data_IF_525296938932
#
_entry.id   IF_525296938932
#
_cell.length_a   1.000
_cell.length_b   1.000
_cell.length_c   1.000
_cell.angle_alpha   90.00
_cell.angle_beta   90.00
_cell.angle_gamma   90.00
#
_symmetry.space_group_name_H-M   'P 1'
#
loop_
_entity.id
_entity.type
_entity.pdbx_description
1 polymer ?
#
# COMPACT_ATOMS: atom_id res chain seq x y z
N UNK A 1 19.80 -40.46 -33.44
CA UNK A 1 20.28 -39.85 -35.07
C UNK A 1 19.48 -39.50 -35.57
N UNK A 2 18.87 -38.95 -36.42
CA UNK A 2 19.73 -38.21 -37.52
C UNK A 2 19.66 -38.84 -38.83
N UNK A 3 18.05 -38.96 -39.73
CA UNK A 3 18.18 -37.08 -40.66
C UNK A 3 16.77 -37.88 -41.55
N UNK A 4 15.94 -36.76 -41.90
CA UNK A 4 15.27 -36.35 -42.71
C UNK A 4 14.61 -34.99 -43.01
N UNK A 5 15.12 -34.73 -44.31
CA UNK A 5 15.34 -33.49 -44.92
C UNK A 5 13.64 -32.41 -45.20
N UNK A 6 14.50 -31.32 -44.34
CA UNK A 6 13.54 -29.80 -45.24
C UNK A 6 12.67 -29.79 -46.40
N UNK A 7 11.53 -29.33 -46.25
CA UNK A 7 11.18 -27.92 -46.76
C UNK A 7 9.51 -28.01 -46.57
N UNK A 8 9.54 -26.26 -46.30
CA UNK A 8 8.27 -25.62 -47.55
C UNK A 8 6.86 -25.79 -46.75
N UNK A 9 6.42 -24.42 -45.67
CA UNK A 9 4.97 -23.96 -46.12
C UNK A 9 3.52 -24.42 -46.82
N UNK A 10 2.60 -24.35 -45.71
CA UNK A 10 1.60 -22.89 -46.28
C UNK A 10 0.48 -23.77 -44.75
N UNK A 11 -0.21 -23.16 -43.72
CA UNK A 11 -1.53 -23.07 -43.73
C UNK A 11 -1.69 -21.89 -42.38
N UNK A 12 -2.07 -20.86 -42.46
CA UNK A 12 -3.37 -20.23 -41.70
C UNK A 12 -3.50 -20.33 -40.17
N UNK A 13 -3.48 -19.28 -39.58
CA UNK A 13 -4.93 -18.92 -38.91
C UNK A 13 -4.73 -18.04 -37.77
N UNK A 14 -4.26 -16.26 -37.87
CA UNK A 14 -5.26 -15.72 -37.48
C UNK A 14 -5.95 -15.62 -35.52
N UNK A 15 -5.70 -15.05 -34.85
CA UNK A 15 -6.17 -14.09 -33.91
C UNK A 15 -5.53 -14.50 -32.38
N UNK A 16 -4.92 -13.19 -32.24
CA UNK A 16 -4.38 -12.94 -30.28
C UNK A 16 -3.83 -11.39 -30.68
N UNK A 17 -3.50 -10.44 -31.82
CA UNK A 17 -3.46 -9.08 -31.65
C UNK A 17 -4.37 -7.84 -31.92
N UNK A 18 -5.71 -8.27 -32.09
CA UNK A 18 -6.87 -7.46 -32.23
C UNK A 18 -7.57 -7.44 -31.08
N UNK A 19 -7.47 -8.31 -30.29
CA UNK A 19 -8.54 -7.54 -28.75
C UNK A 19 -8.20 -7.09 -27.75
N UNK A 20 -6.88 -6.21 -27.90
CA UNK A 20 -6.55 -5.32 -27.28
C UNK A 20 -6.41 -3.81 -27.46
N UNK A 21 -7.28 -3.40 -28.95
CA UNK A 21 -6.84 -2.47 -29.40
C UNK A 21 -8.82 -2.10 -29.26
N UNK A 22 -9.36 -3.25 -29.56
CA UNK A 22 -11.10 -2.87 -29.04
C UNK A 22 -11.20 -2.56 -27.80
N UNK A 23 -10.84 -2.95 -26.50
CA UNK A 23 -11.21 -2.21 -25.70
C UNK A 23 -10.80 -0.53 -25.57
N UNK A 24 -9.52 0.26 -25.86
CA UNK A 24 -9.27 1.45 -26.00
C UNK A 24 -10.29 2.18 -26.80
N UNK A 25 -10.73 1.65 -28.12
CA UNK A 25 -11.67 2.29 -29.12
C UNK A 25 -13.13 2.45 -28.53
N UNK A 26 -13.25 1.90 -27.35
CA UNK A 26 -14.57 1.47 -26.75
C UNK A 26 -15.20 2.76 -25.58
N UNK A 27 -13.70 3.24 -24.98
CA UNK A 27 -13.65 3.94 -23.71
C UNK A 27 -13.90 5.80 -24.54
N UNK A 28 -13.58 5.65 -25.98
CA UNK A 28 -13.43 7.44 -26.47
C UNK A 28 -14.84 7.91 -26.64
N UNK A 29 -16.25 6.38 -26.81
CA UNK A 29 -17.51 7.18 -26.97
C UNK A 29 -18.37 7.51 -25.58
N UNK A 30 -17.87 6.63 -24.32
CA UNK A 30 -18.51 6.76 -23.26
C UNK A 30 -17.90 8.45 -22.59
N UNK A 31 -17.75 9.27 -23.07
CA UNK A 31 -16.96 10.46 -22.47
C UNK A 31 -17.88 11.54 -23.61
N UNK A 32 -18.73 11.44 -24.05
CA UNK A 32 -19.60 12.87 -24.83
C UNK A 32 -18.58 13.74 -25.02
N UNK A 33 -17.39 13.73 -26.18
CA UNK A 33 -17.00 14.49 -26.86
C UNK A 33 -17.93 14.32 -28.10
N UNK A 34 -18.23 15.68 -28.39
CA UNK A 34 -18.71 16.65 -29.34
C UNK A 34 -17.91 16.31 -30.57
N UNK A 35 -18.43 15.52 -31.69
CA UNK A 35 -17.48 15.90 -32.79
C UNK A 35 -18.06 16.88 -33.88
N UNK A 36 -17.75 17.55 -34.02
CA UNK A 36 -17.45 18.98 -34.30
C UNK A 36 -16.54 18.64 -35.75
N UNK A 37 -17.34 18.45 -36.92
CA UNK A 37 -16.18 18.04 -38.52
C UNK A 37 -16.12 19.16 -38.74
N UNK A 38 -14.45 19.57 -38.89
CA UNK A 38 -14.57 20.64 -39.46
C UNK A 38 -13.09 20.35 -40.18
N UNK A 39 -12.90 19.54 -41.31
CA UNK A 39 -11.76 19.71 -42.31
C UNK A 39 -10.40 20.72 -41.89
N UNK A 40 -9.02 19.40 -41.63
CA UNK A 40 -8.09 20.22 -41.72
C UNK A 40 -6.98 19.35 -40.60
N UNK A 41 -5.96 19.26 -41.49
CA UNK A 41 -4.85 18.66 -41.24
C UNK A 41 -4.08 19.18 -39.98
N UNK A 42 -3.87 18.92 -38.44
CA UNK A 42 -3.58 18.96 -37.58
C UNK A 42 -2.65 17.55 -36.97
N UNK A 43 -1.66 17.71 -36.89
CA UNK A 43 -0.77 16.83 -35.88
C UNK A 43 -1.68 17.15 -34.42
N UNK A 44 -1.56 16.12 -33.93
CA UNK A 44 -2.18 15.68 -32.58
C UNK A 44 -1.13 15.43 -31.89
N UNK A 45 -0.13 16.08 -31.21
CA UNK A 45 0.88 15.54 -29.85
C UNK A 45 0.47 15.61 -28.82
N UNK A 46 -0.81 14.50 -28.68
CA UNK A 46 -1.04 14.15 -27.44
C UNK A 46 -0.26 14.10 -26.28
N UNK A 47 -0.62 15.19 -25.03
CA UNK A 47 -0.05 14.69 -24.13
C UNK A 47 -0.23 13.53 -22.97
N UNK A 48 0.45 12.51 -23.43
CA UNK A 48 0.09 11.15 -23.07
C UNK A 48 0.42 10.26 -21.42
N UNK A 49 1.23 11.34 -20.87
CA UNK A 49 1.46 10.53 -19.80
C UNK A 49 1.33 10.26 -18.31
N UNK A 50 0.37 11.53 -18.67
CA UNK A 50 -0.24 11.85 -16.74
C UNK A 50 -1.70 10.85 -17.02
N UNK A 51 -2.40 10.62 -18.39
CA UNK A 51 -3.74 10.50 -18.06
C UNK A 51 -3.34 8.43 -17.91
N UNK A 52 -2.39 7.81 -18.39
CA UNK A 52 -1.93 6.71 -18.64
C UNK A 52 -1.35 6.42 -16.91
N UNK A 53 -1.17 6.83 -15.80
CA UNK A 53 -0.28 6.59 -14.43
C UNK A 53 -1.76 6.40 -13.78
N UNK A 54 -2.60 7.18 -13.97
CA UNK A 54 -3.91 7.29 -12.79
C UNK A 54 -4.80 5.90 -13.07
N UNK A 55 -4.50 5.73 -14.61
CA UNK A 55 -4.98 4.48 -14.97
C UNK A 55 -4.67 3.24 -14.40
N UNK A 56 -3.60 3.45 -14.60
CA UNK A 56 -2.25 1.96 -13.67
C UNK A 56 -3.04 1.60 -12.43
N UNK A 57 -2.76 2.72 -11.14
CA UNK A 57 -3.41 3.10 -9.93
C UNK A 57 -5.30 2.67 -10.30
N UNK A 58 -5.72 3.30 -11.00
CA UNK A 58 -7.54 3.21 -11.12
C UNK A 58 -7.83 1.62 -11.36
N UNK A 59 -7.00 0.91 -12.58
CA UNK A 59 -7.31 -0.75 -12.73
C UNK A 59 -7.25 -1.69 -11.63
N UNK A 60 -6.04 -1.20 -10.69
CA UNK A 60 -5.68 -1.91 -9.42
C UNK A 60 -6.87 -1.55 -8.78
N UNK A 61 -7.59 -0.39 -8.30
CA UNK A 61 -8.58 -0.42 -7.38
C UNK A 61 -9.92 -0.92 -8.57
N UNK A 62 -10.47 -1.07 -9.75
CA UNK A 62 -11.25 -1.43 -9.88
C UNK A 62 -11.63 -3.54 -10.02
N UNK A 63 -9.92 -4.02 -9.64
CA UNK A 63 -9.64 -5.15 -9.58
C UNK A 63 -10.36 -5.60 -7.98
N UNK A 64 -10.17 -4.80 -7.09
CA UNK A 64 -10.66 -4.21 -5.59
C UNK A 64 -11.45 -4.74 -5.08
N UNK A 65 -12.60 -3.94 -5.75
CA UNK A 65 -13.77 -4.56 -5.03
C UNK A 65 -14.49 -5.72 -5.45
N UNK A 66 -13.78 -6.86 -6.39
CA UNK A 66 -13.98 -8.30 -6.28
C UNK A 66 -13.28 -8.68 -5.29
N UNK A 67 -12.17 -8.24 -5.10
CA UNK A 67 -11.21 -8.29 -3.66
C UNK A 67 -11.59 -8.20 -2.65
N UNK A 68 -12.01 -7.26 -2.52
CA UNK A 68 -12.80 -6.71 -1.01
C UNK A 68 -13.75 -8.10 -0.56
N UNK A 69 -14.71 -8.68 -1.21
CA UNK A 69 -15.72 -9.65 -1.42
C UNK A 69 -14.79 -11.21 -1.29
N UNK A 70 -13.78 -11.11 -1.97
CA UNK A 70 -12.35 -12.11 -1.76
C UNK A 70 -11.71 -12.22 -0.37
N UNK A 71 -11.51 -11.22 -0.06
CA UNK A 71 -11.03 -10.93 1.80
C UNK A 71 -12.02 -11.11 2.60
N UNK A 72 -13.34 -10.39 2.14
CA UNK A 72 -14.29 -10.73 3.23
C UNK A 72 -14.59 -12.61 3.57
N UNK A 73 -14.64 -13.08 2.06
CA UNK A 73 -14.22 -14.75 2.07
C UNK A 73 -13.41 -15.64 2.61
N UNK A 74 -12.24 -15.00 2.26
CA UNK A 74 -10.77 -15.58 3.08
C UNK A 74 -10.79 -15.03 5.03
N UNK A 75 -11.11 -14.15 5.22
CA UNK A 75 -11.25 -14.22 6.76
C UNK A 75 -12.39 -14.24 6.91
N UNK A 76 -13.65 -15.08 6.37
CA UNK A 76 -14.64 -15.82 7.03
C UNK A 76 -14.29 -17.34 6.82
N UNK A 77 -13.33 -18.21 6.18
CA UNK A 77 -12.52 -19.20 5.63
C UNK A 77 -11.35 -19.33 7.01
N UNK A 78 -10.98 -18.36 7.32
CA UNK A 78 -10.07 -18.72 8.50
C UNK A 78 -8.49 -19.28 8.14
N UNK A 79 -8.28 -18.86 6.62
CA UNK A 79 -6.91 -18.96 6.67
C UNK A 79 -6.71 -18.02 5.16
N UNK A 80 -5.15 -16.95 6.12
CA UNK A 80 -4.47 -15.89 5.99
C UNK A 80 -3.21 -17.13 5.79
N UNK A 81 -2.46 -16.23 5.26
CA UNK A 81 -0.95 -16.44 5.29
C UNK A 81 -0.18 -15.79 6.47
N UNK A 82 -0.46 -16.45 7.48
CA UNK A 82 -0.32 -16.48 9.13
C UNK A 82 1.25 -16.12 9.34
N UNK A 83 2.15 -16.59 8.13
CA UNK A 83 3.59 -16.42 7.92
C UNK A 83 3.98 -15.38 8.31
N UNK A 84 3.40 -14.57 7.53
CA UNK A 84 3.74 -13.22 7.17
C UNK A 84 3.55 -12.16 8.20
N UNK A 85 2.23 -12.43 8.67
CA UNK A 85 2.05 -11.29 9.93
C UNK A 85 2.55 -11.78 11.44
N UNK A 86 3.05 -13.00 11.12
CA UNK A 86 3.74 -13.78 12.62
C UNK A 86 5.30 -13.19 12.06
N UNK A 87 5.83 -13.15 10.73
CA UNK A 87 7.02 -12.25 10.87
C UNK A 87 7.26 -11.17 10.77
N UNK A 88 6.07 -10.07 10.85
CA UNK A 88 5.84 -8.56 11.17
C UNK A 88 6.12 -8.25 12.22
N UNK A 89 6.58 -8.98 13.55
CA UNK A 89 7.05 -8.62 14.52
C UNK A 89 5.78 -7.60 15.82
N UNK A 90 4.80 -7.68 15.01
CA UNK A 90 3.52 -6.36 15.80
C UNK A 90 2.81 -6.98 16.38
N UNK A 91 2.78 -8.89 16.23
CA UNK A 91 1.83 -9.67 17.59
C UNK A 91 2.71 -10.42 18.20
N UNK A 92 3.67 -9.78 18.98
CA UNK A 92 4.30 -10.95 20.25
C UNK A 92 2.91 -11.28 20.70
N UNK A 93 2.91 -12.68 20.85
CA UNK A 93 2.24 -13.68 21.58
C UNK A 93 2.40 -12.86 22.80
N UNK A 94 1.20 -12.44 23.31
CA UNK A 94 1.52 -11.42 24.52
C UNK A 94 1.08 -12.43 25.37
N UNK A 95 2.33 -13.09 26.11
CA UNK A 95 2.04 -13.78 27.42
C UNK A 95 1.62 -12.91 28.45
N UNK A 96 -0.13 -13.62 28.84
CA UNK A 96 -1.13 -12.95 29.27
C UNK A 96 -0.33 -11.77 30.53
N UNK A 97 -0.36 -10.71 30.25
CA UNK A 97 0.32 -9.84 31.59
C UNK A 97 -0.20 -10.18 32.87
N UNK A 98 0.37 -10.09 33.33
CA UNK A 98 0.40 -10.60 35.14
C UNK A 98 -1.61 -9.84 36.00
N UNK A 99 -1.79 -8.91 34.90
CA UNK A 99 -3.03 -8.70 35.11
C UNK A 99 -4.21 -9.29 34.50
N UNK A 100 -3.83 -9.42 33.11
CA UNK A 100 -4.94 -10.34 32.40
C UNK A 100 -4.92 -12.24 33.28
N UNK A 101 -3.90 -12.41 33.58
CA UNK A 101 -3.26 -13.69 34.52
C UNK A 101 -4.43 -13.67 35.65
N UNK A 102 -4.18 -12.37 36.06
CA UNK A 102 -5.08 -11.85 37.22
C UNK A 102 -6.57 -12.36 37.70
N UNK A 103 -6.68 -11.65 36.54
CA UNK A 103 -8.30 -11.19 35.98
C UNK A 103 -9.25 -12.65 35.28
N UNK A 104 -8.43 -13.48 34.68
CA UNK A 104 -8.78 -15.03 33.88
C UNK A 104 -8.62 -16.08 35.34
N UNK A 105 -7.40 -15.42 36.20
CA UNK A 105 -7.75 -16.55 37.73
C UNK A 105 -8.69 -16.03 38.53
N UNK A 106 -9.18 -14.86 38.52
CA UNK A 106 -10.29 -14.09 39.34
C UNK A 106 -12.21 -14.59 38.81
N UNK A 107 -12.01 -15.56 37.75
CA UNK A 107 -12.99 -15.38 36.98
C UNK A 107 -13.62 -14.60 35.82
N UNK A 108 -12.80 -13.64 36.03
CA UNK A 108 -13.92 -11.87 35.23
C UNK A 108 -13.23 -11.90 33.51
N UNK A 109 -13.96 -12.61 32.76
CA UNK A 109 -13.79 -12.90 31.70
C UNK A 109 -13.46 -11.86 30.76
N UNK A 110 -12.51 -11.91 30.24
CA UNK A 110 -11.57 -10.27 29.27
C UNK A 110 -12.76 -10.47 27.85
N UNK A 111 -13.92 -10.05 28.36
CA UNK A 111 -14.63 -10.18 26.95
C UNK A 111 -14.62 -8.47 25.95
N UNK A 112 -15.00 -9.21 24.80
CA UNK A 112 -14.58 -8.07 23.83
C UNK A 112 -15.79 -7.23 23.66
N UNK A 113 -15.34 -6.35 23.99
CA UNK A 113 -16.77 -4.96 24.23
C UNK A 113 -17.88 -4.86 22.42
N UNK A 114 -16.88 -5.45 21.75
CA UNK A 114 -17.48 -5.42 20.31
C UNK A 114 -17.41 -6.67 20.03
N UNK A 115 -18.30 -7.50 18.87
CA UNK A 115 -18.27 -8.62 18.10
C UNK A 115 -17.13 -8.54 17.23
N UNK A 116 -16.30 -9.82 17.25
CA UNK A 116 -15.22 -10.22 16.79
C UNK A 116 -15.42 -9.71 14.93
N UNK A 117 -16.18 -10.18 14.57
CA UNK A 117 -16.48 -9.66 13.28
C UNK A 117 -16.94 -8.31 13.15
N UNK A 118 -17.49 -7.77 13.56
CA UNK A 118 -17.36 -6.33 13.95
C UNK A 118 -16.02 -5.94 14.19
N UNK A 119 -14.92 -6.18 14.63
CA UNK A 119 -13.77 -5.40 14.49
C UNK A 119 -13.09 -5.85 13.60
N UNK A 120 -13.01 -7.05 12.67
CA UNK A 120 -12.47 -7.84 11.58
C UNK A 120 -12.82 -7.40 10.80
N UNK A 121 -14.20 -6.23 10.23
CA UNK A 121 -14.94 -5.60 9.01
C UNK A 121 -14.44 -4.44 9.32
N UNK A 122 -13.98 -3.81 10.20
CA UNK A 122 -13.64 -2.59 10.66
C UNK A 122 -12.22 -2.64 10.48
N UNK A 123 -11.12 -3.65 10.48
CA UNK A 123 -9.97 -3.45 10.22
C UNK A 123 -9.76 -3.04 8.52
N UNK A 124 -10.32 -3.93 8.00
CA UNK A 124 -10.61 -3.98 6.71
C UNK A 124 -10.87 -3.23 6.14
N UNK A 125 -11.76 -2.28 6.45
CA UNK A 125 -12.25 -0.97 6.26
C UNK A 125 -11.13 0.01 6.40
N UNK A 126 -10.16 -0.07 7.57
CA UNK A 126 -9.82 0.80 8.33
C UNK A 126 -8.32 0.86 7.19
N UNK A 127 -8.01 -0.33 6.66
CA UNK A 127 -7.16 -0.76 5.72
C UNK A 127 -7.46 0.41 3.72
N UNK A 128 -8.78 0.09 3.95
CA UNK A 128 -9.31 0.67 2.45
C UNK A 128 -9.18 2.02 2.54
N UNK A 129 -9.39 2.98 4.13
CA UNK A 129 -8.92 4.12 4.33
C UNK A 129 -7.51 4.79 3.84
N UNK A 130 -6.61 3.63 4.46
CA UNK A 130 -5.08 3.77 4.31
C UNK A 130 -4.80 3.65 2.52
N UNK A 131 -5.37 3.28 1.82
CA UNK A 131 -5.29 2.92 0.28
C UNK A 131 -6.11 3.80 -0.70
N UNK A 132 -7.50 3.74 -0.61
CA UNK A 132 -8.14 4.71 -0.94
C UNK A 132 -8.61 6.30 -1.31
N UNK A 133 -7.90 6.69 0.30
CA UNK A 133 -8.78 7.81 0.70
C UNK A 133 -7.46 8.80 0.75
N UNK A 134 -6.00 7.82 0.15
CA UNK A 134 -4.95 8.70 0.03
C UNK A 134 -4.79 9.07 -1.42
N UNK A 135 -4.37 10.50 -1.76
CA UNK A 135 -3.12 10.49 -2.88
C UNK A 135 -2.16 9.88 -3.25
N UNK A 136 -1.76 8.88 -3.50
CA UNK A 136 -0.21 8.54 -2.98
C UNK A 136 0.44 9.19 -4.19
N UNK A 137 -0.02 9.30 -5.60
CA UNK A 137 0.88 10.38 -6.01
C UNK A 137 1.41 11.44 -5.73
N UNK A 138 0.42 12.30 -4.73
CA UNK A 138 1.18 13.73 -3.98
C UNK A 138 2.00 13.22 -3.23
N UNK A 139 2.37 12.46 -2.76
CA UNK A 139 3.57 11.71 -1.62
C UNK A 139 4.81 11.30 -2.56
N UNK A 140 4.35 10.76 -3.71
CA UNK A 140 5.38 10.00 -4.40
C UNK A 140 6.29 11.29 -4.77
N UNK A 141 5.24 12.57 -5.51
CA UNK A 141 5.93 14.18 -5.68
C UNK A 141 6.83 15.04 -4.64
N UNK A 142 5.94 14.46 -3.64
CA UNK A 142 6.52 15.67 -2.72
C UNK A 142 7.99 14.94 -1.68
N UNK A 143 7.85 13.60 -2.13
CA UNK A 143 8.89 12.80 -1.17
C UNK A 143 9.81 12.58 -2.49
N UNK A 144 10.07 12.82 -3.97
CA UNK A 144 10.72 12.26 -4.56
C UNK A 144 10.95 10.92 -5.44
N UNK A 145 9.59 10.07 -4.64
CA UNK A 145 9.85 8.73 -4.97
C UNK A 145 9.37 8.15 -6.93
N UNK A 146 9.70 7.39 -6.96
CA UNK A 146 9.43 6.47 -8.13
C UNK A 146 8.35 5.98 -8.08
N UNK A 147 7.35 6.06 -9.31
CA UNK A 147 6.10 4.96 -9.27
C UNK A 147 6.61 3.58 -9.57
N UNK A 148 6.25 3.22 -8.42
CA UNK A 148 6.75 1.62 -8.26
C UNK A 148 5.94 1.09 -7.34
N UNK A 149 5.68 0.34 -7.37
CA UNK A 149 4.76 -0.84 -6.13
C UNK A 149 6.13 -1.05 -4.71
N UNK A 150 7.20 -0.22 -4.95
CA UNK A 150 7.86 -0.20 -3.38
C UNK A 150 7.31 0.50 -2.95
N UNK A 151 7.17 2.15 -3.67
CA UNK A 151 6.56 3.46 -3.19
C UNK A 151 5.58 3.80 -2.95
N UNK A 152 4.64 2.78 -3.43
CA UNK A 152 3.24 2.43 -3.00
C UNK A 152 3.03 1.78 -1.17
N UNK A 153 3.67 1.25 -1.25
CA UNK A 153 4.21 0.32 0.00
C UNK A 153 4.42 1.07 0.84
N UNK A 154 5.83 1.82 1.05
CA UNK A 154 6.26 2.68 1.77
C UNK A 154 4.65 4.02 2.52
N UNK A 155 4.37 4.69 1.18
CA UNK A 155 3.50 5.09 1.91
C UNK A 155 2.19 4.64 2.61
N UNK A 156 1.65 3.35 1.91
CA UNK A 156 0.68 2.85 2.69
C UNK A 156 1.24 2.73 4.16
N UNK A 157 2.38 2.12 4.23
CA UNK A 157 2.94 1.63 5.57
C UNK A 157 2.88 2.77 6.34
N UNK A 158 3.71 3.98 5.83
CA UNK A 158 3.33 4.84 6.99
C UNK A 158 1.85 5.27 7.91
N UNK A 159 0.63 5.09 6.50
CA UNK A 159 -0.29 5.27 7.19
C UNK A 159 -1.08 3.97 7.90
N UNK A 160 -0.70 2.68 7.50
CA UNK A 160 -1.18 1.84 8.57
C UNK A 160 0.11 2.22 9.56
N UNK A 161 1.03 2.46 9.77
CA UNK A 161 1.49 2.56 11.33
C UNK A 161 0.53 3.72 11.82
N UNK A 162 0.55 4.80 11.33
CA UNK A 162 -0.11 6.05 12.27
C UNK A 162 -1.38 5.10 13.06
N UNK A 163 -2.54 4.43 11.72
CA UNK A 163 -3.40 4.08 12.41
C UNK A 163 -3.59 2.85 13.68
N UNK A 164 -2.28 2.02 13.33
CA UNK A 164 -1.67 0.88 14.47
C UNK A 164 -1.51 1.94 15.79
N UNK A 165 -0.80 2.65 15.50
CA UNK A 165 -0.57 3.97 16.76
C UNK A 165 -1.90 3.92 17.73
N UNK A 166 -2.76 4.51 16.98
CA UNK A 166 -3.96 5.13 17.18
C UNK A 166 -4.81 3.82 17.93
N UNK A 167 -4.16 2.59 17.56
CA UNK A 167 -5.50 1.70 17.90
C UNK A 167 -4.68 0.90 19.31
N UNK A 168 -3.23 1.16 19.53
CA UNK A 168 -2.92 0.96 20.73
C UNK A 168 -3.38 1.26 21.98
N UNK A 169 -4.41 2.16 22.22
CA UNK A 169 -5.55 2.88 23.37
C UNK A 169 -6.38 1.91 23.21
N UNK A 170 -6.72 0.86 22.40
CA UNK A 170 -7.74 -0.29 22.28
C UNK A 170 -8.02 -1.07 23.08
N UNK A 171 -6.80 -1.24 23.60
CA UNK A 171 -6.15 -2.51 24.05
C UNK A 171 -6.33 -3.92 23.36
N UNK A 172 -7.07 -4.97 23.84
CA UNK A 172 -7.32 -6.32 23.15
C UNK A 172 -8.27 -5.93 21.90
N UNK A 173 -9.24 -5.02 21.74
CA UNK A 173 -10.02 -4.89 20.45
C UNK A 173 -8.90 -4.23 19.51
N UNK A 174 -8.58 -3.34 20.07
CA UNK A 174 -7.33 -2.58 19.06
C UNK A 174 -5.99 -3.75 18.24
N UNK A 175 -5.45 -4.32 19.14
CA UNK A 175 -4.60 -5.57 19.18
C UNK A 175 -5.27 -6.67 17.80
N UNK A 176 -6.54 -7.00 18.48
CA UNK A 176 -7.43 -7.85 16.87
C UNK A 176 -7.34 -7.22 15.90
N UNK A 177 -8.37 -5.53 15.72
CA UNK A 177 -8.05 -4.92 14.84
C UNK A 177 -6.59 -4.80 13.82
N UNK A 178 -5.71 -4.36 14.50
CA UNK A 178 -4.61 -4.27 13.55
C UNK A 178 -3.95 -5.39 13.36
N UNK A 179 -4.18 -6.74 13.90
CA UNK A 179 -3.77 -7.98 13.55
C UNK A 179 -4.61 -8.39 11.66
N UNK A 180 -6.03 -7.56 11.42
CA UNK A 180 -6.93 -7.62 10.42
C UNK A 180 -6.17 -6.28 9.49
N UNK A 181 -5.86 -5.60 9.73
CA UNK A 181 -5.45 -4.27 9.14
C UNK A 181 -3.96 -4.52 8.71
N UNK A 182 -3.21 -4.81 9.17
CA UNK A 182 -1.80 -5.73 8.80
C UNK A 182 -1.83 -7.44 7.40
N UNK A 183 -2.94 -7.50 7.74
CA UNK A 183 -3.22 -8.86 7.31
C UNK A 183 -4.06 -8.32 5.92
N UNK A 184 -4.61 -7.22 5.68
CA UNK A 184 -5.42 -7.09 4.44
C UNK A 184 -3.97 -6.22 3.88
N UNK A 185 -3.19 -5.35 4.39
CA UNK A 185 -1.89 -4.66 3.84
C UNK A 185 -1.32 -5.64 2.96
N UNK A 186 -0.76 -7.19 3.70
CA UNK A 186 -0.04 -7.99 2.90
C UNK A 186 -0.58 -8.87 1.92
N UNK A 187 -1.98 -8.70 2.10
CA UNK A 187 -3.01 -9.19 1.01
C UNK A 187 -2.54 -8.84 -0.02
N UNK A 188 -3.25 -7.19 -0.34
CA UNK A 188 -3.08 -6.19 -1.38
C UNK A 188 -1.84 -6.00 -1.85
N UNK A 189 -0.41 -6.46 -1.18
CA UNK A 189 1.25 -6.25 -1.72
C UNK A 189 1.13 -7.07 -2.85
N UNK A 190 0.33 -8.85 -2.04
CA UNK A 190 0.79 -9.92 -2.94
C UNK A 190 0.13 -9.92 -4.11
N UNK A 191 -1.25 -8.99 -4.12
CA UNK A 191 -2.34 -9.12 -5.33
C UNK A 191 -1.87 -8.15 -6.45
N UNK A 192 -1.13 -6.92 -5.70
CA UNK A 192 -0.83 -6.15 -6.99
C UNK A 192 0.60 -7.00 -6.90
N UNK A 193 1.29 -7.55 -7.01
CA UNK A 193 1.93 -7.75 -7.40
C UNK A 193 2.22 -8.83 -8.57
N UNK A 194 0.69 -9.69 -8.02
CA UNK A 194 0.37 -10.70 -9.14
C UNK A 194 -0.42 -10.24 -10.40
N UNK A 195 -1.26 -8.98 -10.38
CA UNK A 195 -2.05 -8.28 -11.41
C UNK A 195 -0.96 -7.70 -12.55
N UNK A 196 0.52 -7.09 -11.59
CA UNK A 196 1.49 -6.51 -12.65
C UNK A 196 2.26 -7.27 -13.16
N UNK A 197 2.29 -8.96 -12.89
CA UNK A 197 3.17 -9.61 -13.57
C UNK A 197 4.24 -10.45 -12.75
N UNK A 198 4.18 -9.95 -11.86
CA UNK A 198 5.61 -10.33 -10.95
C UNK A 198 5.68 -11.89 -11.11
N UNK A 199 6.44 -12.56 -11.02
CA UNK A 199 6.58 -13.13 -10.38
C UNK A 199 6.69 -14.16 -9.32
N UNK A 200 6.12 -15.11 -8.86
CA UNK A 200 5.80 -15.68 -7.49
C UNK A 200 6.58 -15.62 -6.75
N UNK A 201 7.85 -16.51 -7.31
CA UNK A 201 9.91 -15.77 -6.69
C UNK A 201 10.26 -14.82 -6.11
N UNK A 202 9.96 -14.25 -7.55
CA UNK A 202 10.72 -12.87 -7.00
C UNK A 202 10.02 -11.80 -5.92
N UNK A 203 8.25 -11.90 -6.00
CA UNK A 203 7.47 -11.56 -5.37
C UNK A 203 7.48 -12.18 -3.71
N UNK A 204 7.79 -13.42 -3.32
CA UNK A 204 8.07 -13.97 -2.09
C UNK A 204 9.44 -13.35 -1.70
N UNK A 205 10.61 -13.04 -2.53
CA UNK A 205 11.86 -12.73 -1.99
C UNK A 205 11.51 -10.83 -1.55
N UNK A 206 10.88 -10.48 -2.50
CA UNK A 206 10.33 -8.66 -2.22
C UNK A 206 9.90 -8.94 -0.98
N UNK A 207 8.71 -9.41 -0.78
CA UNK A 207 7.93 -9.71 0.40
C UNK A 207 9.02 -9.76 1.79
N UNK A 208 9.98 -10.65 1.79
CA UNK A 208 11.10 -10.50 2.81
C UNK A 208 11.30 -9.14 3.57
N UNK A 209 12.06 -8.41 2.35
CA UNK A 209 12.45 -7.22 2.20
C UNK A 209 11.79 -6.01 2.67
N UNK A 210 10.40 -6.51 2.32
CA UNK A 210 9.63 -5.52 2.69
C UNK A 210 9.01 -5.79 4.51
N UNK A 211 8.65 -7.02 4.93
CA UNK A 211 8.57 -7.11 5.81
C UNK A 211 9.82 -6.29 7.11
N UNK A 212 10.94 -6.98 6.76
CA UNK A 212 12.09 -6.28 7.56
C UNK A 212 12.29 -4.49 7.30
N UNK A 213 11.95 -4.21 6.09
CA UNK A 213 11.41 -2.57 5.84
C UNK A 213 10.45 -2.16 6.98
N UNK A 214 9.11 -2.60 6.57
CA UNK A 214 8.36 -2.97 7.62
C UNK A 214 8.59 -2.73 9.43
N UNK A 215 9.35 -3.92 9.77
CA UNK A 215 9.69 -3.74 10.78
C UNK A 215 11.06 -2.55 10.97
N UNK A 216 11.60 -2.49 10.67
CA UNK A 216 12.47 -1.11 10.85
C UNK A 216 12.26 0.27 10.63
N UNK A 217 10.89 0.17 9.80
CA UNK A 217 10.09 1.54 10.16
C UNK A 217 9.08 1.96 11.50
N UNK A 218 8.47 0.55 11.68
CA UNK A 218 7.66 0.82 13.29
C UNK A 218 8.74 1.30 13.88
N UNK A 219 9.95 0.49 14.19
CA UNK A 219 10.82 1.23 15.38
C UNK A 219 11.19 2.77 15.43
N UNK A 220 11.51 2.55 14.04
CA UNK A 220 12.13 4.17 13.79
C UNK A 220 11.33 5.43 14.00
N UNK A 221 9.78 4.72 13.91
CA UNK A 221 8.68 6.56 13.53
C UNK A 221 7.95 5.78 14.97
N UNK A 222 8.10 4.85 15.64
CA UNK A 222 7.65 4.65 17.20
C UNK A 222 8.69 5.85 18.11
N UNK A 223 9.65 5.59 18.13
CA UNK A 223 11.23 6.38 18.16
C UNK A 223 10.87 7.62 18.00
N UNK A 224 10.92 8.48 16.98
CA UNK A 224 10.64 9.47 16.48
C UNK A 224 9.57 10.36 17.02
N UNK A 225 8.05 9.46 17.22
CA UNK A 225 6.79 9.72 17.86
C UNK A 225 6.98 10.45 18.97
N UNK A 226 8.00 9.60 19.66
CA UNK A 226 7.94 9.37 21.26
C UNK A 226 8.75 10.69 22.07
N UNK A 227 9.84 10.86 21.12
CA UNK A 227 11.02 11.92 21.37
C UNK A 227 10.69 13.41 20.65
N UNK A 228 10.98 13.61 19.15
CA UNK A 228 11.62 15.11 18.96
C UNK A 228 11.65 14.69 17.48
N UNK A 229 11.19 15.83 16.83
CA UNK A 229 11.10 15.94 15.23
C UNK A 229 11.99 15.46 14.26
N UNK A 230 13.22 16.19 15.36
CA UNK A 230 14.75 15.35 14.22
C UNK A 230 14.93 14.18 14.62
N UNK A 231 14.33 13.62 15.21
CA UNK A 231 14.41 11.86 15.13
C UNK A 231 13.24 11.37 14.64
N UNK A 232 12.44 11.81 14.05
CA UNK A 232 11.52 11.64 13.25
C UNK A 232 11.80 11.48 12.38
N UNK A 233 12.17 13.22 11.85
CA UNK A 233 13.11 13.13 10.36
C UNK A 233 13.81 12.48 9.90
N UNK A 234 14.75 11.46 10.95
CA UNK A 234 15.80 11.12 10.60
C UNK A 234 15.03 9.25 10.26
N UNK A 235 14.29 9.34 11.23
CA UNK A 235 13.53 8.13 10.75
C UNK A 235 12.65 7.79 9.58
N UNK A 236 12.25 9.11 9.21
CA UNK A 236 11.66 9.35 7.79
C UNK A 236 12.62 8.92 6.41
N UNK A 237 13.94 10.06 6.87
CA UNK A 237 14.62 9.60 5.65
C UNK A 237 15.09 8.80 5.56
N UNK A 238 16.09 7.81 6.87
CA UNK A 238 15.90 6.30 6.46
C UNK A 238 15.03 5.35 6.04
N UNK A 239 13.62 5.21 6.14
CA UNK A 239 12.53 4.69 6.00
C UNK A 239 11.55 4.89 4.54
N UNK A 240 11.20 6.40 4.44
CA UNK A 240 10.29 6.60 3.93
C UNK A 240 11.11 6.93 2.51
N UNK A 241 12.19 7.73 3.24
CA UNK A 241 12.94 8.82 1.74
C UNK A 241 14.06 7.45 1.08
N UNK A 242 14.15 6.55 1.70
CA UNK A 242 14.81 5.52 1.64
C UNK A 242 16.33 5.85 1.13
N UNK A 243 16.89 7.18 2.15
CA UNK A 243 18.22 8.00 2.21
C UNK A 243 18.76 8.22 0.78
N UNK A 244 17.62 8.87 0.12
CA UNK A 244 17.22 9.87 -0.82
C UNK A 244 17.99 10.91 -0.44
N UNK A 245 18.95 11.62 -1.51
CA UNK A 245 19.27 13.18 -1.60
C UNK A 245 17.81 13.85 -1.71
N UNK A 246 17.44 14.77 -1.01
CA UNK A 246 16.62 15.46 -1.18
C UNK A 246 16.55 16.81 0.02
N UNK A 247 15.99 17.86 -0.68
CA UNK A 247 15.31 18.73 0.83
C UNK A 247 14.74 19.23 1.58
N UNK A 248 15.99 19.62 2.92
CA UNK A 248 15.37 19.45 4.08
C UNK A 248 13.80 19.66 4.39
N UNK A 249 13.05 20.95 3.59
CA UNK A 249 11.73 21.45 3.53
C UNK A 249 10.88 20.06 3.48
N UNK A 250 11.57 19.17 2.42
CA UNK A 250 10.29 17.73 2.38
C UNK A 250 10.12 17.17 3.39
N UNK A 251 11.88 16.63 4.49
CA UNK A 251 11.38 16.07 5.54
C UNK A 251 10.34 16.91 6.60
N UNK A 252 11.18 18.14 6.60
CA UNK A 252 9.92 19.31 7.84
C UNK A 252 8.19 18.83 7.11
N UNK A 253 8.15 18.77 6.01
CA UNK A 253 6.58 18.77 5.99
C UNK A 253 5.75 17.53 6.00
N UNK A 254 6.79 16.63 5.70
CA UNK A 254 6.24 15.15 5.80
C UNK A 254 6.09 14.61 7.69
N UNK A 255 7.39 15.84 8.61
CA UNK A 255 7.00 15.45 10.04
C UNK A 255 5.70 16.16 10.17
N UNK A 256 5.79 17.43 9.60
CA UNK A 256 4.39 18.18 10.46
C UNK A 256 3.06 17.37 9.62
N UNK A 257 2.89 16.71 8.69
CA UNK A 257 1.80 15.75 8.64
C UNK A 257 1.45 14.89 9.10
N UNK A 258 2.68 13.90 9.74
CA UNK A 258 2.24 13.01 10.71
C UNK A 258 1.94 13.31 11.99
N UNK A 259 2.55 14.48 12.54
CA UNK A 259 2.29 15.34 13.69
C UNK A 259 0.68 15.52 13.55
N UNK A 260 0.29 15.82 12.76
CA UNK A 260 -1.01 16.08 12.81
C UNK A 260 -1.94 15.30 12.06
N UNK A 261 -1.53 14.00 11.96
CA UNK A 261 -2.31 12.91 11.59
C UNK A 261 -2.41 12.41 12.92
N UNK A 262 -1.35 12.05 13.72
CA UNK A 262 -1.65 11.41 14.86
C UNK A 262 -2.30 11.91 15.86
N UNK A 263 -2.20 13.14 15.84
CA UNK A 263 -2.97 14.44 16.84
C UNK A 263 -4.72 14.25 15.69
N UNK A 264 -4.87 14.07 14.68
CA UNK A 264 -6.42 14.17 14.37
C UNK A 264 -6.28 12.59 14.87
N UNK A 265 -6.19 11.33 14.63
CA UNK A 265 -6.45 10.12 14.95
C UNK A 265 -7.05 9.82 16.54
N UNK A 266 -6.24 10.52 17.16
CA UNK A 266 -6.80 10.38 18.88
C UNK A 266 -7.90 11.22 19.18
N UNK A 267 -8.34 12.01 18.23
CA UNK A 267 -9.58 12.60 18.50
C UNK A 267 -10.88 11.70 17.88
N UNK A 268 -10.42 10.75 17.09
CA UNK A 268 -11.93 9.91 16.29
C UNK A 268 -11.94 8.72 17.82
N UNK A 269 -13.81 8.78 18.04
CA UNK A 269 -14.41 7.77 18.69
C UNK A 269 -13.91 6.82 18.26
N UNK A 270 -13.78 6.55 19.52
CA UNK A 270 -13.11 4.48 19.73
C UNK A 270 -14.51 3.43 19.07
N UNK A 271 -15.44 3.63 19.59
CA UNK A 271 -16.80 2.71 19.36
C UNK A 271 -17.03 3.11 17.26
N UNK A 272 -17.19 3.96 17.02
CA UNK A 272 -16.80 4.01 15.69
C UNK A 272 -15.87 3.65 14.98
N UNK A 273 -14.58 3.51 15.66
CA UNK A 273 -13.09 3.25 15.01
C UNK A 273 -13.44 1.66 15.31
N UNK A 274 -13.89 1.56 16.07
CA UNK A 274 -13.21 -0.62 16.44
C UNK A 274 -14.82 -1.16 15.79
N UNK A 275 -16.18 -0.49 15.24
CA UNK A 275 -17.34 -1.00 14.37
C UNK A 275 -17.40 -0.71 13.02
N UNK A 276 -16.62 0.67 13.22
CA UNK A 276 -17.33 1.27 11.35
C UNK A 276 -15.65 1.13 10.34
N UNK A 277 -14.84 1.13 11.28
CA UNK A 277 -13.07 1.25 10.82
C UNK A 277 -12.75 2.34 9.53
N UNK A 278 -13.80 3.12 9.06
CA UNK A 278 -13.62 4.39 8.47
C UNK A 278 -13.13 5.81 8.91
N UNK A 279 -11.88 6.00 8.33
CA UNK A 279 -11.04 7.24 8.35
C UNK A 279 -11.39 8.35 7.28
N UNK A 280 -10.91 9.72 7.67
CA UNK A 280 -10.78 10.43 6.30
C UNK A 280 -9.20 11.08 7.04
N UNK A 281 -8.44 11.15 5.96
CA UNK A 281 -7.06 11.79 6.08
C UNK A 281 -6.93 13.23 6.17
N UNK A 282 -6.40 13.93 6.80
CA UNK A 282 -6.02 15.23 6.29
C UNK A 282 -5.37 15.48 4.79
N UNK A 283 -5.59 16.81 4.43
CA UNK A 283 -4.68 16.50 3.17
C UNK A 283 -3.52 17.01 3.08
N UNK A 284 -2.47 16.43 2.55
CA UNK A 284 -1.07 16.77 2.77
C UNK A 284 -1.29 18.33 2.58
N UNK A 285 -0.29 19.11 3.03
CA UNK A 285 0.09 20.96 2.73
C UNK A 285 1.17 20.86 2.67
N UNK A 286 1.86 19.97 1.96
CA UNK A 286 3.72 20.52 2.08
C UNK A 286 3.35 20.57 0.79
N UNK A 287 5.01 21.52 0.42
CA UNK A 287 5.44 21.17 -1.04
C UNK A 287 5.41 20.11 -2.30
N UNK A 288 4.40 20.28 -2.79
CA UNK A 288 4.41 19.42 -4.01
C UNK A 288 5.14 19.99 -5.50
N UNK A 289 5.60 18.96 -6.38
CA UNK A 289 6.64 19.49 -7.18
C UNK A 289 5.48 19.47 -8.32
N UNK A 290 5.94 20.20 -9.54
CA UNK A 290 4.46 20.55 -10.22
C UNK A 290 4.20 19.15 -11.23
N UNK A 291 2.57 18.69 -11.27
CA UNK A 291 2.30 17.58 -11.81
C UNK A 291 2.37 17.92 -13.68
N UNK A 292 2.96 18.62 -14.31
CA UNK A 292 3.36 18.81 -15.51
C UNK A 292 4.72 17.81 -15.44
N UNK A 293 5.56 17.55 -14.63
CA UNK A 293 6.61 16.49 -14.33
C UNK A 293 6.08 15.03 -14.25
N UNK A 294 6.92 14.50 -15.41
CA UNK A 294 6.70 13.13 -15.28
C UNK A 294 7.14 12.09 -13.99
N UNK A 295 6.43 11.67 -12.94
CA UNK A 295 7.36 10.68 -12.06
C UNK A 295 8.23 9.42 -12.90
N UNK A 296 9.13 9.24 -12.40
CA UNK A 296 9.98 8.61 -12.96
C UNK A 296 9.65 6.74 -12.67
N UNK A 297 9.08 6.02 -14.21
CA UNK A 297 8.49 4.69 -13.24
C UNK A 297 9.21 3.87 -13.89
N UNK A 298 8.92 2.59 -13.10
CA UNK A 298 9.47 1.61 -13.45
C UNK A 298 9.86 1.00 -14.98
N UNK A 299 10.73 0.75 -15.08
CA UNK A 299 10.75 0.20 -16.90
C UNK A 299 10.96 -1.30 -16.74
N UNK A 300 11.26 -1.76 -15.46
CA UNK A 300 11.33 -3.28 -15.41
C UNK A 300 10.93 -4.13 -14.12
N UNK A 301 11.10 -5.17 -14.19
CA UNK A 301 10.07 -5.60 -12.42
C UNK A 301 11.54 -5.63 -11.32
N UNK A 302 12.47 -5.65 -11.79
CA UNK A 302 13.67 -5.18 -11.03
C UNK A 302 13.23 -3.51 -10.19
N UNK A 303 13.05 -3.08 -11.39
CA UNK A 303 12.77 -1.27 -10.80
C UNK A 303 11.78 -0.96 -10.10
N UNK A 304 10.26 -2.16 -10.22
CA UNK A 304 9.33 -1.83 -9.73
C UNK A 304 9.52 -2.80 -8.16
N UNK A 305 10.32 -3.48 -7.66
CA UNK A 305 10.53 -3.85 -6.49
C UNK A 305 11.86 -3.19 -6.01
N UNK A 306 12.61 -2.30 -6.33
CA UNK A 306 13.81 -1.38 -5.87
C UNK A 306 13.66 -1.12 -4.95
N UNK A 307 14.27 -2.27 -3.99
CA UNK A 307 14.20 -2.21 -2.76
C UNK A 307 15.53 -2.28 -2.38
N UNK A 308 15.81 -0.68 -2.27
CA UNK A 308 17.73 -0.62 -2.33
C UNK A 308 18.15 -1.56 -1.02
N UNK A 309 19.34 -2.74 -1.55
CA UNK A 309 19.81 -3.54 -0.31
C UNK A 309 20.19 -1.96 0.91
N UNK A 310 20.01 -2.34 2.43
CA UNK A 310 20.36 -1.96 3.15
C UNK A 310 21.68 -2.29 3.34
N UNK A 311 22.89 -1.69 3.06
CA UNK A 311 24.19 -2.22 3.11
C UNK A 311 24.39 -2.50 4.82
N UNK A 312 24.36 -3.98 4.82
CA UNK A 312 25.29 -4.11 6.23
C UNK A 312 26.11 -2.90 6.26
N UNK A 313 25.83 -1.88 7.10
CA UNK A 313 27.04 -1.21 7.28
C UNK A 313 28.26 -2.09 8.23
N UNK A 314 29.16 -1.73 7.55
CA UNK A 314 30.49 -2.29 7.89
C UNK A 314 30.66 -1.72 9.18
N UNK A 315 31.02 -3.22 10.34
CA UNK A 315 31.89 -2.88 11.51
C UNK A 315 33.28 -2.89 10.73
N UNK A 316 33.30 -1.43 10.62
CA UNK A 316 34.82 -1.06 10.50
C UNK A 316 35.15 0.20 12.23
#
# INVERSE_FOLDING_TARGET
MYTIYRTSQMATSLGSAQIASRGIQLCCRSMGCLMTQSGGKHHTTCSSNSELTYSRWAYLRRGRDSQLNQVQRHVSTGQPNLALVRRSAVLPESKPTPFKRLMEKAGIPVQMRYNRFKIRVAGLNLYTSCVDNIDCHTFFRACGMPDTLFSWFLVTELHVWMCMVRLKQEGQEGKYMVHYLIMSMWHDIQERGRVMGIPSIKMKESLSKMVEQFNAALFGYDEGLLSNDSVLAGALWRNLFVRRDIEPEQLADMVEYIRQQVQYLETLDSAQLLQVGRIKWRPFKGIVPDKSVALPKASSIEEELDIPEVDKIGAQ
#
